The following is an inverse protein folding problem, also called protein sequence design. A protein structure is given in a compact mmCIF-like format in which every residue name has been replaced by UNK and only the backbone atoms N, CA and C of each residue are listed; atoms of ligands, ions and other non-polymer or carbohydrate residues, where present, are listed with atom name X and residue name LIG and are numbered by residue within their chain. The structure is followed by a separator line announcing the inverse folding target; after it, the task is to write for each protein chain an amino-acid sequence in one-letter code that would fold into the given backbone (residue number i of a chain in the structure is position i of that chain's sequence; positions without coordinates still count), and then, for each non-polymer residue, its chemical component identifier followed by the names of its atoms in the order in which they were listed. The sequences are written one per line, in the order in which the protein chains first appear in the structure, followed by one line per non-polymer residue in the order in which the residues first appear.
data_IF_444853952448
#
_entry.id   IF_444853952448
#
_cell.length_a   1.000
_cell.length_b   1.000
_cell.length_c   1.000
_cell.angle_alpha   90.00
_cell.angle_beta   90.00
_cell.angle_gamma   90.00
#
_symmetry.space_group_name_H-M   'P 1'
#
loop_
_entity.id
_entity.type
_entity.pdbx_description
1 polymer ?
#
# COMPACT_ATOMS: atom_id res chain seq x y z
N UNK A 1 12.56 -30.01 7.76
CA UNK A 1 12.83 -28.68 8.74
C UNK A 1 12.01 -27.81 8.70
N UNK A 2 10.97 -27.71 9.38
CA UNK A 2 9.38 -26.86 9.41
C UNK A 2 10.33 -25.65 9.24
N UNK A 3 9.89 -24.58 7.61
CA UNK A 3 10.41 -23.33 7.56
C UNK A 3 9.56 -22.87 8.77
N UNK A 4 10.73 -21.72 9.26
CA UNK A 4 10.45 -20.91 10.62
C UNK A 4 9.60 -19.78 10.00
N UNK A 5 8.29 -20.18 9.71
CA UNK A 5 7.58 -18.50 8.58
C UNK A 5 7.67 -17.37 10.39
N UNK A 6 8.33 -16.47 9.54
CA UNK A 6 8.54 -14.91 10.57
C UNK A 6 6.88 -14.73 10.68
N UNK A 7 6.32 -14.63 12.16
CA UNK A 7 4.66 -14.38 12.15
C UNK A 7 4.70 -12.98 11.93
N UNK A 8 5.59 -12.09 11.52
CA UNK A 8 5.58 -10.91 11.01
C UNK A 8 6.52 -10.57 9.87
N UNK A 9 5.97 -9.95 9.07
CA UNK A 9 6.43 -9.67 7.57
C UNK A 9 6.63 -8.55 7.19
N UNK A 10 6.96 -7.86 6.24
CA UNK A 10 6.80 -6.89 4.96
C UNK A 10 5.89 -7.52 4.26
N UNK A 11 4.88 -7.26 3.60
CA UNK A 11 4.18 -7.17 2.63
C UNK A 11 4.29 -6.46 1.25
N UNK A 12 3.53 -6.03 0.94
CA UNK A 12 3.59 -5.06 -0.21
C UNK A 12 4.10 -3.40 0.17
N UNK A 13 5.81 -3.51 -0.50
CA UNK A 13 6.27 -2.19 -0.25
C UNK A 13 6.18 -1.64 -1.33
N UNK A 14 6.31 -0.11 -1.66
CA UNK A 14 6.86 0.64 -2.59
C UNK A 14 6.92 2.04 -2.69
N UNK A 15 7.73 2.64 -3.02
CA UNK A 15 7.71 4.23 -3.31
C UNK A 15 6.77 5.32 -4.11
N UNK A 16 5.74 5.74 -3.59
CA UNK A 16 4.53 6.73 -4.43
C UNK A 16 5.37 8.12 -4.50
N UNK A 17 5.41 8.57 -5.87
CA UNK A 17 5.50 9.93 -5.65
C UNK A 17 3.83 10.94 -6.03
N UNK A 18 3.64 11.56 -5.24
CA UNK A 18 2.27 12.25 -5.09
C UNK A 18 1.97 13.67 -5.40
N UNK A 19 2.05 14.21 -6.73
CA UNK A 19 2.17 15.38 -6.62
C UNK A 19 3.65 15.85 -6.36
N UNK A 20 3.64 16.64 -5.40
CA UNK A 20 4.86 17.21 -5.03
C UNK A 20 6.02 16.38 -4.11
N UNK A 21 5.45 15.18 -3.18
CA UNK A 21 5.55 14.35 -2.34
C UNK A 21 6.01 13.21 -2.09
N UNK A 22 6.83 12.51 -1.77
CA UNK A 22 7.46 11.09 -1.73
C UNK A 22 6.25 10.68 -0.33
N UNK A 23 6.16 9.00 -0.65
CA UNK A 23 5.18 8.19 0.95
C UNK A 23 6.03 6.64 0.34
N UNK A 24 6.35 6.37 1.48
CA UNK A 24 6.29 4.71 1.23
C UNK A 24 5.55 4.55 2.01
N UNK A 25 4.69 3.32 1.12
CA UNK A 25 4.16 2.79 1.22
C UNK A 25 4.57 1.60 1.63
N UNK A 26 3.32 0.74 2.70
CA UNK A 26 4.09 -0.66 3.14
C UNK A 26 2.78 -1.07 4.13
N UNK A 27 2.82 -2.15 3.90
CA UNK A 27 2.01 -3.55 4.57
C UNK A 27 2.76 -4.26 5.32
N UNK A 28 2.63 -4.14 6.83
CA UNK A 28 2.87 -5.09 7.67
C UNK A 28 1.99 -6.23 7.56
N UNK A 29 2.27 -7.49 7.41
CA UNK A 29 1.95 -8.76 7.80
C UNK A 29 1.68 -9.48 9.13
N UNK A 30 0.92 -9.74 9.44
CA UNK A 30 1.15 -10.91 11.22
C UNK A 30 0.05 -11.55 11.35
N UNK A 31 0.52 -12.57 11.02
CA UNK A 31 -0.20 -14.08 10.83
C UNK A 31 -0.08 -15.22 11.81
N UNK A 32 -0.86 -15.44 12.83
CA UNK A 32 -0.73 -16.73 13.60
C UNK A 32 -2.19 -17.21 13.43
N UNK A 33 -1.75 -18.84 13.89
CA UNK A 33 -3.60 -19.77 13.69
C UNK A 33 -4.50 -18.62 14.89
N UNK A 34 -5.60 -18.32 14.48
CA UNK A 34 -6.50 -17.49 14.83
C UNK A 34 -6.30 -15.80 14.59
N UNK A 35 -5.16 -15.45 14.05
CA UNK A 35 -5.05 -14.11 13.97
C UNK A 35 -4.28 -13.53 12.77
N UNK A 36 -4.53 -12.68 12.02
CA UNK A 36 -4.30 -11.86 11.02
C UNK A 36 -4.65 -10.23 11.11
N UNK A 37 -3.38 -9.99 10.92
CA UNK A 37 -3.28 -8.27 11.23
C UNK A 37 -2.94 -7.87 9.77
N UNK A 38 -3.02 -7.07 8.46
CA UNK A 38 -2.26 -6.66 7.37
C UNK A 38 -2.44 -5.26 7.24
N UNK A 39 -2.22 -3.84 8.49
CA UNK A 39 -2.29 -2.85 7.97
C UNK A 39 -1.74 -2.14 6.61
N UNK A 40 -1.75 -1.54 6.25
CA UNK A 40 -1.38 -0.80 5.35
C UNK A 40 -1.26 0.86 5.84
N UNK A 41 0.34 1.43 5.71
CA UNK A 41 0.38 2.73 6.27
C UNK A 41 1.43 3.69 4.92
N UNK A 42 1.13 5.05 4.88
CA UNK A 42 1.87 5.65 4.06
C UNK A 42 3.02 6.72 4.60
N UNK A 43 4.21 6.37 4.95
CA UNK A 43 5.08 7.16 5.42
C UNK A 43 5.44 8.07 4.87
N UNK A 44 5.49 9.56 5.38
CA UNK A 44 5.94 10.57 4.11
C UNK A 44 7.45 10.54 4.18
N UNK A 45 8.03 10.48 3.26
CA UNK A 45 9.49 10.63 2.88
C UNK A 45 10.15 12.23 1.82
N UNK A 46 11.69 11.79 2.52
CA UNK A 46 11.76 13.42 1.73
C UNK A 46 12.51 12.76 0.42
N UNK A 47 12.80 13.94 -0.77
CA UNK A 47 13.01 13.58 -1.88
C UNK A 47 14.37 12.33 -1.90
N UNK A 48 15.18 12.62 -0.37
CA UNK A 48 17.06 12.01 -0.89
C UNK A 48 16.22 10.67 -0.14
N UNK A 49 15.39 10.71 0.94
CA UNK A 49 15.12 9.14 1.37
C UNK A 49 14.10 8.48 0.57
N UNK A 50 13.50 8.84 -0.27
CA UNK A 50 12.96 7.97 -1.30
C UNK A 50 13.35 7.52 -2.35
N UNK A 51 14.81 8.55 -3.01
CA UNK A 51 15.65 8.43 -3.70
C UNK A 51 16.77 7.14 -3.52
N UNK A 52 17.10 7.12 -2.22
CA UNK A 52 17.75 6.27 -1.10
C UNK A 52 17.39 4.62 -1.09
N UNK A 53 16.18 4.74 -1.11
CA UNK A 53 15.39 3.72 -1.17
C UNK A 53 15.45 2.88 -2.76
N UNK A 54 14.89 3.98 -3.38
CA UNK A 54 14.97 3.49 -5.18
C UNK A 54 15.94 2.94 -5.02
N UNK A 55 17.12 2.89 -4.57
CA UNK A 55 18.76 3.06 -5.34
C UNK A 55 18.94 1.31 -4.49
N UNK A 56 18.32 1.15 -2.91
CA UNK A 56 18.38 0.05 -2.13
C UNK A 56 17.51 -0.85 -2.92
N UNK A 57 16.62 -1.06 -3.92
CA UNK A 57 16.39 -1.52 -4.63
C UNK A 57 14.53 -1.94 -4.44
N UNK A 58 13.28 -0.52 -3.43
CA UNK A 58 12.08 -0.44 -3.62
C UNK A 58 11.73 -0.13 -4.54
N UNK A 59 10.79 -0.41 -4.65
CA UNK A 59 10.15 -0.20 -6.56
C UNK A 59 9.13 0.77 -6.11
N UNK A 60 8.80 1.28 -7.62
CA UNK A 60 7.86 2.65 -6.82
C UNK A 60 6.80 1.41 -6.99
N UNK A 61 5.68 2.75 -6.52
CA UNK A 61 4.60 2.30 -6.87
C UNK A 61 3.84 2.06 -7.18
N UNK A 62 2.42 1.41 -8.60
CA UNK A 62 2.03 1.68 -9.68
C UNK A 62 0.36 2.35 -9.66
N UNK A 63 0.52 3.64 -10.18
CA UNK A 63 -0.31 4.27 -10.31
C UNK A 63 -1.92 3.62 -11.86
N UNK A 64 -2.50 3.32 -11.49
CA UNK A 64 -3.71 2.88 -12.23
C UNK A 64 -5.19 3.78 -12.08
N UNK A 65 -5.65 4.49 -13.68
CA UNK A 65 -7.01 4.95 -13.49
C UNK A 65 -7.92 4.25 -13.59
N UNK A 66 -8.09 2.46 -13.12
CA UNK A 66 -9.23 1.42 -12.69
C UNK A 66 -8.55 0.56 -12.08
N UNK A 67 -9.28 0.02 -11.40
CA UNK A 67 -9.55 -0.80 -10.17
C UNK A 67 -8.57 -2.28 -11.03
N UNK A 68 -7.30 -2.99 -10.32
CA UNK A 68 -6.89 -4.30 -10.89
C UNK A 68 -7.62 -5.34 -10.71
N UNK A 69 -7.80 -5.95 -12.05
CA UNK A 69 -8.98 -6.92 -11.64
C UNK A 69 -8.09 -8.42 -11.18
N UNK A 70 -8.99 -9.49 -10.39
CA UNK A 70 -7.91 -10.73 -10.28
C UNK A 70 -7.98 -11.49 -11.41
N UNK A 71 -7.12 -12.22 -11.63
CA UNK A 71 -7.13 -13.15 -12.62
C UNK A 71 -6.35 -14.38 -12.32
N UNK A 72 -6.55 -15.58 -12.90
CA UNK A 72 -5.65 -16.72 -12.70
C UNK A 72 -4.05 -16.45 -12.16
N UNK A 73 -3.87 -16.70 -11.13
CA UNK A 73 -1.96 -16.30 -9.96
C UNK A 73 -2.02 -15.12 -9.87
N UNK A 74 -3.12 -14.29 -9.81
CA UNK A 74 -3.29 -12.82 -9.25
C UNK A 74 -4.36 -12.87 -8.69
N UNK A 75 -3.96 -12.14 -7.21
CA UNK A 75 -4.71 -12.19 -6.46
C UNK A 75 -4.73 -10.44 -5.95
N UNK A 76 -6.14 -9.74 -6.05
CA UNK A 76 -6.32 -8.26 -5.86
C UNK A 76 -6.90 -8.25 -4.31
N UNK A 77 -6.16 -7.19 -3.49
CA UNK A 77 -7.38 -7.02 -2.72
C UNK A 77 -7.06 -5.77 -2.01
N UNK A 78 -8.28 -4.90 -1.93
CA UNK A 78 -8.36 -3.69 -1.21
C UNK A 78 -8.35 -3.47 -0.11
N UNK A 79 -6.78 -2.99 0.25
CA UNK A 79 -6.53 -2.55 1.85
C UNK A 79 -7.10 -1.09 2.68
N UNK A 80 -7.36 -0.70 1.43
CA UNK A 80 -8.22 1.19 2.05
C UNK A 80 -8.12 1.99 1.07
N UNK A 81 -8.33 3.56 1.61
CA UNK A 81 -8.52 4.56 1.09
C UNK A 81 -7.41 5.17 1.78
N UNK A 82 -6.52 5.88 0.58
CA UNK A 82 -5.35 7.03 1.12
C UNK A 82 -5.78 8.16 0.82
N UNK A 83 -5.36 9.39 1.73
CA UNK A 83 -5.49 10.60 1.33
C UNK A 83 -4.02 11.33 1.24
N UNK A 84 -3.31 11.77 0.01
CA UNK A 84 -2.21 11.98 0.05
C UNK A 84 -2.17 13.02 -0.75
N UNK A 85 -1.72 14.31 -0.11
CA UNK A 85 -1.25 15.53 -1.10
C UNK A 85 -2.71 15.92 -2.20
N UNK A 86 -3.49 16.28 -1.30
CA UNK A 86 -4.86 17.04 -1.72
C UNK A 86 -5.39 16.02 -2.98
N UNK A 87 -5.15 14.38 -2.74
CA UNK A 87 -5.19 13.74 -3.79
C UNK A 87 -5.97 12.37 -3.10
N UNK A 88 -6.97 11.71 -3.57
CA UNK A 88 -7.75 10.09 -2.83
C UNK A 88 -7.24 9.14 -3.78
N UNK A 89 -7.26 7.92 -3.21
CA UNK A 89 -6.74 6.94 -4.06
C UNK A 89 -7.50 5.34 -3.32
N UNK A 90 -7.91 4.49 -4.09
CA UNK A 90 -7.85 2.93 -3.44
C UNK A 90 -6.88 2.51 -3.65
N UNK A 91 -6.35 1.99 -2.58
CA UNK A 91 -5.28 1.14 -2.52
C UNK A 91 -5.47 -0.29 -2.58
N UNK A 92 -4.67 -0.87 -3.40
CA UNK A 92 -4.86 -2.34 -3.78
C UNK A 92 -3.71 -2.89 -3.38
N UNK A 93 -3.95 -4.18 -2.58
CA UNK A 93 -2.35 -5.44 -2.72
C UNK A 93 -2.69 -5.94 -3.87
N UNK A 94 -1.45 -6.47 -4.53
CA UNK A 94 -1.94 -7.15 -5.66
C UNK A 94 -0.50 -8.17 -5.66
N UNK A 95 -1.19 -9.27 -4.84
CA UNK A 95 -0.44 -10.75 -4.82
C UNK A 95 -0.10 -11.31 -6.36
N UNK A 96 1.09 -11.01 -6.67
CA UNK A 96 1.90 -11.79 -8.04
C UNK A 96 2.96 -12.00 -7.48
N UNK A 97 3.94 -11.60 -8.60
CA UNK A 97 5.72 -12.15 -8.80
C UNK A 97 6.19 -10.61 -8.10
N UNK A 98 5.52 -9.85 -7.42
CA UNK A 98 6.30 -8.24 -6.73
C UNK A 98 5.95 -8.00 -6.30
N UNK A 99 4.75 -8.13 -5.61
CA UNK A 99 4.44 -7.91 -4.15
C UNK A 99 4.26 -6.03 -4.27
N UNK A 100 3.35 -5.67 -4.94
CA UNK A 100 3.22 -3.72 -5.19
C UNK A 100 1.95 -3.66 -4.92
N UNK A 101 1.89 -2.34 -4.00
CA UNK A 101 0.81 -2.32 -4.08
C UNK A 101 0.14 -1.05 -5.86
N UNK A 102 -0.71 -1.38 -5.75
CA UNK A 102 -1.33 -0.75 -6.54
C UNK A 102 -2.00 0.87 -6.18
N UNK A 103 -1.99 1.16 -6.76
CA UNK A 103 -3.36 3.22 -6.06
C UNK A 103 -4.10 3.28 -7.29
N UNK A 104 -5.41 3.30 -7.11
CA UNK A 104 -6.38 4.26 -8.40
C UNK A 104 -6.68 5.68 -7.68
N UNK A 105 -6.54 5.89 -8.61
CA UNK A 105 -6.88 7.68 -8.39
C UNK A 105 -8.75 7.58 -8.87
N UNK A 106 -9.74 7.74 -6.84
CA UNK A 106 -10.27 8.49 -6.90
C UNK A 106 -11.21 9.26 -6.61
N UNK A 107 -12.31 10.09 -6.83
CA UNK A 107 -12.96 11.31 -6.21
C UNK A 107 -13.50 10.97 -4.57
N UNK A 108 -13.96 12.01 -4.23
CA UNK A 108 -14.57 12.01 -2.59
C UNK A 108 -15.66 11.17 -2.27
N UNK A 109 -16.90 10.74 -3.70
CA UNK A 109 -18.08 10.26 -3.70
C UNK A 109 -17.68 8.95 -3.29
N UNK A 110 -16.55 8.30 -4.31
CA UNK A 110 -16.19 6.88 -4.34
C UNK A 110 -15.53 6.42 -2.97
N UNK A 111 -14.57 7.73 -2.50
CA UNK A 111 -14.10 7.65 -1.65
C UNK A 111 -14.86 7.14 -0.32
N UNK A 112 -15.90 7.73 -0.32
CA UNK A 112 -17.49 8.00 0.81
C UNK A 112 -17.49 6.45 0.64
N UNK A 113 -18.10 6.10 -0.81
CA UNK A 113 -18.52 4.88 -0.83
C UNK A 113 -18.10 3.51 -0.47
N UNK A 114 -16.56 3.75 -0.56
CA UNK A 114 -15.44 2.60 -0.23
C UNK A 114 -15.36 2.65 1.65
N UNK A 115 -15.45 3.54 2.28
CA UNK A 115 -15.14 4.03 3.30
C UNK A 115 -16.63 3.80 4.48
N UNK A 116 -17.83 3.79 3.80
CA UNK A 116 -18.73 3.61 4.35
C UNK A 116 -19.38 1.63 4.13
N UNK A 117 -18.90 1.34 2.88
CA UNK A 117 -18.66 -0.22 2.75
C UNK A 117 -17.53 -0.76 3.76
N UNK A 118 -17.14 -0.23 4.55
CA UNK A 118 -16.14 -0.78 5.83
C UNK A 118 -14.30 -0.50 5.40
N UNK A 119 -14.23 -0.32 4.27
CA UNK A 119 -13.08 0.69 3.67
C UNK A 119 -12.25 1.14 4.73
N UNK A 120 -10.82 0.44 5.09
CA UNK A 120 -9.86 1.18 6.20
C UNK A 120 -9.63 2.42 5.82
N UNK A 121 -9.46 3.50 6.36
CA UNK A 121 -8.73 5.13 5.44
C UNK A 121 -7.36 4.49 6.30
N UNK A 122 -6.18 4.92 5.32
CA UNK A 122 -4.82 4.44 5.22
C UNK A 122 -4.26 5.36 5.82
N UNK A 123 -3.73 5.71 7.40
CA UNK A 123 -3.12 6.20 7.75
C UNK A 123 -1.68 6.86 7.09
N UNK A 124 -2.02 8.48 6.97
CA UNK A 124 -0.08 9.09 6.99
C UNK A 124 0.60 9.75 7.79
N UNK A 125 1.73 8.42 7.89
CA UNK A 125 2.51 9.48 9.04
C UNK A 125 3.54 10.52 8.43
N UNK A 126 3.61 11.41 9.12
CA UNK A 126 3.98 12.70 8.32
C UNK A 126 5.63 13.18 8.85
N UNK A 127 5.73 12.47 10.49
CA UNK A 127 6.85 12.59 11.25
C UNK A 127 7.93 10.96 10.83
N UNK A 128 8.72 10.75 10.03
CA UNK A 128 9.16 9.09 10.06
C UNK A 128 10.35 8.93 11.17
N UNK A 129 10.65 10.31 11.71
CA UNK A 129 11.81 10.46 12.75
C UNK A 129 12.86 9.20 12.76
#
# INVERSE_FOLDING_TARGET
MAKTVQPITIGANSIAKIGNQFFLIVEVEAKAPGVEIDPVFAVRTTAKQAASLIRAGVMRTIFRDTPPKPSAGKKVELKGVLFANNRIFSVFDVENSTDVSVLVRINRDEANKLIRGGARIIKVIRKPF
#
